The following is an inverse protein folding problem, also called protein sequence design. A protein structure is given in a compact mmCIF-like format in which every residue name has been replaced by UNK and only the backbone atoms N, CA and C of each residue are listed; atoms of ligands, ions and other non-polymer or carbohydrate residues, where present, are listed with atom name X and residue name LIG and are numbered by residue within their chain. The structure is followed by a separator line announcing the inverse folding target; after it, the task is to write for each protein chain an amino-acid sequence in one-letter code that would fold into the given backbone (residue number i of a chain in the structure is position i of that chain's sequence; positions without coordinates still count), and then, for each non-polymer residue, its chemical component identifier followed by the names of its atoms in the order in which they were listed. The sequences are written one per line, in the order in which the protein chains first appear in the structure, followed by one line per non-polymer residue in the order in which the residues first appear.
data_IF_293981923530
#
_entry.id   IF_293981923530
#
_cell.length_a   1.000
_cell.length_b   1.000
_cell.length_c   1.000
_cell.angle_alpha   90.00
_cell.angle_beta   90.00
_cell.angle_gamma   90.00
#
_symmetry.space_group_name_H-M   'P 1'
#
loop_
_entity.id
_entity.type
_entity.pdbx_description
1 polymer ?
#
# COMPACT_ATOMS: atom_id res chain seq x y z
N UNK A 1 -18.27 7.52 8.11
CA UNK A 1 -16.68 6.48 7.58
C UNK A 1 -15.58 7.32 8.72
N UNK A 2 -14.92 6.94 9.37
CA UNK A 2 -13.70 7.72 9.65
C UNK A 2 -12.63 7.78 8.67
N UNK A 3 -11.68 8.23 7.94
CA UNK A 3 -10.76 8.45 7.31
C UNK A 3 -9.56 8.12 7.94
N UNK A 4 -9.18 7.09 8.08
CA UNK A 4 -7.78 7.04 8.54
C UNK A 4 -6.70 7.83 7.76
N UNK A 5 -5.71 8.82 8.45
CA UNK A 5 -4.92 9.29 7.37
C UNK A 5 -3.39 9.71 8.06
N UNK A 6 -2.38 9.67 7.19
CA UNK A 6 -1.46 9.87 8.06
C UNK A 6 -1.04 11.28 7.65
N UNK A 7 -0.29 12.11 8.52
CA UNK A 7 0.20 13.60 8.53
C UNK A 7 1.23 13.67 8.44
N UNK A 8 2.14 14.45 7.06
CA UNK A 8 3.39 14.48 7.33
C UNK A 8 3.75 16.28 7.48
N UNK A 9 3.75 16.57 8.53
CA UNK A 9 4.15 17.95 9.03
C UNK A 9 5.19 18.68 8.30
N UNK A 10 6.45 17.73 7.99
CA UNK A 10 7.42 18.74 7.93
C UNK A 10 7.43 18.91 6.25
N UNK A 11 7.00 18.47 5.39
CA UNK A 11 6.19 18.72 3.78
C UNK A 11 5.54 20.42 4.21
N UNK A 12 4.43 20.59 5.10
CA UNK A 12 3.95 21.80 5.17
C UNK A 12 4.24 23.04 4.76
N UNK A 13 3.32 23.34 3.71
CA UNK A 13 3.89 25.06 3.70
C UNK A 13 5.35 25.15 2.80
N UNK A 14 5.71 23.84 1.97
CA UNK A 14 6.75 23.61 1.55
C UNK A 14 6.40 24.02 -0.25
N UNK A 15 6.66 24.50 -1.17
CA UNK A 15 6.67 25.39 -2.32
C UNK A 15 7.37 23.86 -3.39
N UNK A 16 6.10 23.45 -4.19
CA UNK A 16 7.08 22.68 -5.13
C UNK A 16 7.57 22.89 -6.31
N UNK A 17 8.89 22.52 -6.26
CA UNK A 17 9.56 22.98 -7.67
C UNK A 17 9.46 21.53 -8.61
N UNK A 18 9.03 20.88 -8.10
CA UNK A 18 8.24 19.26 -9.19
C UNK A 18 8.15 18.14 -8.68
N UNK A 19 7.17 17.68 -9.33
CA UNK A 19 5.98 16.60 -9.00
C UNK A 19 6.26 15.86 -10.12
N UNK A 20 6.52 14.55 -9.91
CA UNK A 20 6.38 13.25 -11.17
C UNK A 20 5.61 12.30 -10.31
N UNK A 21 4.96 11.57 -11.32
CA UNK A 21 4.25 9.93 -11.12
C UNK A 21 4.64 9.01 -11.85
N UNK A 22 5.06 7.88 -11.40
CA UNK A 22 5.44 6.83 -11.94
C UNK A 22 4.42 5.72 -11.80
N UNK A 23 4.42 4.97 -12.74
CA UNK A 23 3.93 3.78 -12.91
C UNK A 23 4.66 2.69 -12.50
N UNK A 24 4.35 1.78 -11.40
CA UNK A 24 4.79 0.97 -10.78
C UNK A 24 4.24 -0.46 -11.90
N UNK A 25 4.98 -1.78 -11.99
CA UNK A 25 4.40 -2.98 -12.72
C UNK A 25 3.72 -3.40 -11.54
N UNK A 26 3.37 -3.48 -10.43
CA UNK A 26 2.89 -4.21 -9.57
C UNK A 26 1.67 -3.28 -8.70
N UNK A 27 0.82 -3.01 -9.26
CA UNK A 27 -0.58 -1.58 -9.11
C UNK A 27 -0.24 -0.68 -8.10
N UNK A 28 0.91 -0.33 -8.10
CA UNK A 28 1.48 1.11 -7.21
C UNK A 28 1.28 2.23 -8.12
N UNK A 29 1.21 3.49 -6.99
CA UNK A 29 1.45 4.55 -8.16
C UNK A 29 2.70 5.44 -7.34
N UNK A 30 4.11 5.90 -7.99
CA UNK A 30 5.13 6.68 -6.61
C UNK A 30 4.64 7.64 -7.38
N UNK A 31 4.89 8.96 -5.97
CA UNK A 31 5.03 10.47 -6.37
C UNK A 31 6.28 10.56 -6.11
N UNK A 32 7.11 11.62 -6.58
CA UNK A 32 7.72 12.34 -6.16
C UNK A 32 8.07 13.73 -6.00
N UNK A 33 8.02 14.29 -5.12
CA UNK A 33 8.09 15.70 -4.70
C UNK A 33 9.14 16.52 -4.90
N UNK A 34 9.76 17.04 -5.69
CA UNK A 34 11.16 17.72 -5.50
C UNK A 34 10.87 19.31 -4.88
N UNK A 35 11.23 19.86 -3.56
CA UNK A 35 10.58 21.22 -3.05
C UNK A 35 12.03 21.94 -3.51
N UNK A 36 11.26 23.77 -3.52
CA UNK A 36 12.42 24.54 -3.85
C UNK A 36 13.43 24.56 -3.03
N UNK A 37 13.73 24.52 -1.39
CA UNK A 37 14.88 24.38 -0.32
C UNK A 37 15.17 23.37 -0.57
N UNK A 38 15.32 22.75 -1.56
CA UNK A 38 16.27 21.62 -1.72
C UNK A 38 16.13 19.70 -1.26
N UNK A 39 15.05 20.22 -0.48
CA UNK A 39 14.66 18.55 0.08
C UNK A 39 13.70 18.40 -0.72
N UNK A 40 13.05 16.41 -0.98
CA UNK A 40 12.04 15.61 -2.04
C UNK A 40 11.81 14.93 -0.58
N UNK A 41 10.13 14.63 -1.35
CA UNK A 41 9.30 13.68 -0.53
C UNK A 41 8.76 12.38 -1.81
N UNK A 42 9.09 11.14 -1.12
CA UNK A 42 8.19 10.49 -2.51
C UNK A 42 7.20 9.69 -1.27
N UNK A 43 6.27 9.40 -2.29
CA UNK A 43 5.55 8.53 -1.08
C UNK A 43 5.01 7.55 -2.99
N UNK A 44 4.93 6.06 -2.09
CA UNK A 44 4.00 5.10 -3.15
C UNK A 44 2.71 4.70 -2.09
N UNK A 45 1.85 4.54 -2.85
CA UNK A 45 0.83 3.29 -2.69
C UNK A 45 0.95 1.93 -3.33
N UNK A 46 0.77 1.11 -2.78
CA UNK A 46 1.32 -0.17 -3.39
C UNK A 46 -0.38 -0.83 -3.09
N UNK A 47 -0.85 -1.55 -3.74
CA UNK A 47 -2.18 -2.53 -3.51
C UNK A 47 -1.04 -4.00 -2.89
N UNK A 48 -1.11 -4.33 -1.94
CA UNK A 48 -0.36 -5.76 -1.05
C UNK A 48 -1.75 -7.18 -1.31
N UNK A 49 -1.50 -8.07 -2.86
CA UNK A 49 -2.53 -8.71 -2.78
C UNK A 49 -2.17 -9.64 -1.74
N UNK A 50 -2.65 -9.99 -0.16
CA UNK A 50 -2.91 -10.84 0.54
C UNK A 50 -2.81 -11.95 -0.05
N UNK A 51 -2.06 -13.32 -0.53
CA UNK A 51 -2.27 -14.66 -0.74
C UNK A 51 -3.15 -15.82 0.25
N UNK A 52 -4.25 -15.67 0.90
CA UNK A 52 -4.60 -16.67 1.73
C UNK A 52 -4.99 -18.01 1.02
N UNK A 53 -5.18 -19.12 1.52
CA UNK A 53 -5.67 -20.57 0.92
C UNK A 53 -5.89 -21.28 2.71
N UNK A 54 -6.87 -22.35 2.28
CA UNK A 54 -7.25 -23.19 3.13
C UNK A 54 -7.44 -24.52 2.64
N UNK A 55 -6.51 -25.07 3.07
CA UNK A 55 -7.05 -26.89 2.80
C UNK A 55 -7.53 -27.24 4.13
N UNK A 56 -8.43 -27.78 3.31
CA UNK A 56 -10.11 -28.73 4.19
C UNK A 56 -10.03 -30.00 3.29
N UNK A 57 -10.47 -31.24 4.83
CA UNK A 57 -11.51 -32.28 4.08
C UNK A 57 -12.87 -31.99 4.09
N UNK A 58 -13.74 -32.50 2.74
CA UNK A 58 -14.65 -32.25 3.02
C UNK A 58 -15.94 -32.91 3.08
N UNK A 59 -16.63 -33.45 3.84
CA UNK A 59 -17.86 -34.13 4.40
C UNK A 59 -19.58 -33.62 4.72
N UNK A 60 -20.07 -34.58 5.09
CA UNK A 60 -21.25 -34.26 5.82
C UNK A 60 -21.08 -33.31 6.98
N UNK A 61 -21.52 -32.20 7.02
CA UNK A 61 -21.16 -31.47 7.96
C UNK A 61 -20.18 -30.16 8.05
N UNK A 62 -19.59 -30.05 9.12
CA UNK A 62 -18.63 -28.66 8.83
C UNK A 62 -17.38 -28.76 8.63
N UNK A 63 -16.95 -28.66 7.44
CA UNK A 63 -15.64 -29.18 6.82
C UNK A 63 -14.02 -29.11 7.94
N UNK A 64 -13.75 -29.91 8.09
CA UNK A 64 -12.53 -30.04 8.97
C UNK A 64 -11.25 -28.94 7.94
N UNK A 65 -10.75 -28.25 8.74
CA UNK A 65 -9.73 -27.56 8.64
C UNK A 65 -8.33 -27.54 8.99
N UNK A 66 -7.77 -28.91 7.51
CA UNK A 66 -6.20 -29.07 7.80
C UNK A 66 -4.83 -28.43 8.03
N UNK A 67 -5.10 -27.16 6.88
CA UNK A 67 -4.14 -26.46 7.35
C UNK A 67 -4.73 -25.19 6.53
N UNK A 68 -3.83 -23.69 6.95
CA UNK A 68 -4.04 -22.43 6.38
C UNK A 68 -2.82 -21.85 5.77
N UNK A 69 -3.03 -21.39 4.53
CA UNK A 69 -1.68 -20.51 3.86
C UNK A 69 -1.67 -19.24 3.82
N UNK A 70 -0.81 -18.91 4.54
CA UNK A 70 -0.58 -17.06 3.96
C UNK A 70 0.65 -17.11 3.51
N UNK A 71 0.91 -16.07 2.73
CA UNK A 71 2.18 -15.73 1.79
C UNK A 71 2.52 -14.74 2.77
#
# INVERSE_FOLDING_TARGET
MTRDHLECPEVAGKTIKSLKLYEDDADGCETLIEFTDGTSFSSSVCHQPTFKGTLFESGAGTPKVIRNYEL
#
